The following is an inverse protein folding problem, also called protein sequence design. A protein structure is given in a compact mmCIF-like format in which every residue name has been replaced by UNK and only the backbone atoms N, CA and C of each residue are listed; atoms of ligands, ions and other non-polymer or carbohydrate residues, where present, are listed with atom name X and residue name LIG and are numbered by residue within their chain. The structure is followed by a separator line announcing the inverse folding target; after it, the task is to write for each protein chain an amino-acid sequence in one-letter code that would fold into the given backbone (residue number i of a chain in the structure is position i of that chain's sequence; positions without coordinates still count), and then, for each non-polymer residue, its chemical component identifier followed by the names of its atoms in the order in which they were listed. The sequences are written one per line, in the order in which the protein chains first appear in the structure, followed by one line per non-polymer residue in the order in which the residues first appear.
data_IF_699275651476
#
_entry.id   IF_699275651476
#
_cell.length_a   1.000
_cell.length_b   1.000
_cell.length_c   1.000
_cell.angle_alpha   90.00
_cell.angle_beta   90.00
_cell.angle_gamma   90.00
#
_symmetry.space_group_name_H-M   'P 1'
#
loop_
_entity.id
_entity.type
_entity.pdbx_description
1 polymer ?
#
# COMPACT_ATOMS: atom_id res chain seq x y z
N UNK A 1 -5.47 -32.28 35.21
CA UNK A 1 -5.12 -32.08 33.82
C UNK A 1 -3.64 -31.33 33.85
N UNK A 2 -2.59 -31.76 34.20
CA UNK A 2 -1.20 -31.70 33.95
C UNK A 2 -0.87 -29.76 33.51
N UNK A 3 -0.92 -28.91 33.87
CA UNK A 3 -0.68 -27.44 32.71
C UNK A 3 0.64 -28.13 32.80
N UNK A 4 0.39 -27.75 30.92
CA UNK A 4 1.92 -28.16 30.28
C UNK A 4 2.61 -26.81 30.13
N UNK A 5 3.66 -27.15 31.13
CA UNK A 5 4.51 -26.10 31.41
C UNK A 5 5.50 -25.96 30.13
N UNK A 6 5.64 -24.81 29.15
CA UNK A 6 6.30 -24.79 28.24
C UNK A 6 7.68 -24.38 28.34
N UNK A 7 8.90 -25.01 28.58
CA UNK A 7 9.97 -24.91 28.85
C UNK A 7 10.75 -24.69 27.61
N UNK A 8 10.76 -23.08 27.25
CA UNK A 8 11.03 -22.05 26.34
C UNK A 8 12.91 -22.44 26.15
N UNK A 9 12.66 -23.37 25.64
CA UNK A 9 14.76 -23.52 25.01
C UNK A 9 14.98 -22.91 24.02
N UNK A 10 15.12 -21.29 23.88
CA UNK A 10 15.05 -20.27 22.91
C UNK A 10 16.60 -20.69 21.87
N UNK A 11 16.59 -20.42 21.04
CA UNK A 11 17.64 -20.44 20.14
C UNK A 11 17.34 -19.63 19.35
N UNK A 12 17.68 -17.81 19.61
CA UNK A 12 17.23 -16.63 18.77
C UNK A 12 18.15 -16.58 17.51
N UNK A 13 17.46 -16.92 16.49
CA UNK A 13 17.96 -16.77 14.97
C UNK A 13 18.10 -14.79 14.83
N UNK A 14 19.23 -15.32 14.05
CA UNK A 14 20.01 -13.63 13.82
C UNK A 14 19.04 -13.32 12.39
N UNK A 15 18.11 -14.12 12.19
CA UNK A 15 17.79 -13.71 10.46
C UNK A 15 16.30 -13.12 10.81
N UNK A 16 15.40 -12.05 10.31
CA UNK A 16 14.77 -11.22 10.15
C UNK A 16 13.27 -11.78 9.23
N UNK A 17 12.48 -12.41 9.45
CA UNK A 17 11.88 -12.97 8.51
C UNK A 17 10.31 -12.38 8.24
N UNK A 18 10.33 -11.67 7.26
CA UNK A 18 8.91 -11.12 6.48
C UNK A 18 7.66 -12.05 6.99
N UNK A 19 6.70 -11.45 7.37
CA UNK A 19 5.59 -12.08 7.59
C UNK A 19 4.41 -11.19 6.84
N UNK A 20 3.55 -11.68 5.85
CA UNK A 20 2.75 -11.14 4.86
C UNK A 20 1.47 -10.99 5.21
N UNK A 21 0.70 -10.15 5.17
CA UNK A 21 -0.63 -10.28 5.05
C UNK A 21 -1.08 -8.83 3.86
N UNK A 22 -2.30 -9.37 3.41
CA UNK A 22 -2.76 -8.86 2.39
C UNK A 22 -4.24 -8.03 2.69
N UNK A 23 -4.28 -7.08 2.33
CA UNK A 23 -5.21 -6.06 2.66
C UNK A 23 -6.62 -6.70 2.49
N UNK A 24 -6.78 -7.30 1.60
CA UNK A 24 -8.03 -7.58 1.38
C UNK A 24 -8.20 -9.23 1.78
N UNK A 25 -7.83 -9.47 2.93
CA UNK A 25 -7.82 -11.22 3.50
C UNK A 25 -6.86 -11.74 3.18
N UNK A 26 -7.55 -13.21 2.69
CA UNK A 26 -6.68 -14.17 1.82
C UNK A 26 -7.05 -14.47 1.07
N UNK A 27 -5.36 -14.88 -0.02
CA UNK A 27 -5.58 -14.96 -1.46
C UNK A 27 -6.51 -16.17 -1.25
N UNK A 28 -7.04 -16.22 -2.91
CA UNK A 28 -8.04 -17.67 -2.64
C UNK A 28 -7.03 -18.75 -3.45
N UNK A 29 -5.98 -18.37 -4.00
CA UNK A 29 -5.36 -18.76 -4.42
C UNK A 29 -4.02 -19.63 -4.08
N UNK A 30 -4.53 -21.09 -4.27
CA UNK A 30 -2.96 -22.13 -3.12
C UNK A 30 -1.73 -22.09 -3.77
N UNK A 31 -1.59 -21.07 -4.99
CA UNK A 31 -0.52 -21.45 -5.91
C UNK A 31 0.64 -20.49 -5.01
N UNK A 32 2.17 -21.05 -5.39
CA UNK A 32 3.15 -20.38 -5.15
C UNK A 32 3.12 -19.02 -5.55
N UNK A 33 2.96 -17.68 -5.10
CA UNK A 33 3.21 -16.37 -5.40
C UNK A 33 4.57 -16.31 -5.68
N UNK A 34 5.19 -15.29 -6.61
CA UNK A 34 6.09 -15.29 -7.20
C UNK A 34 6.61 -14.15 -6.43
N UNK A 35 7.51 -13.79 -5.80
CA UNK A 35 7.53 -12.90 -4.76
C UNK A 35 9.22 -12.06 -4.80
N UNK A 36 8.91 -11.11 -5.67
CA UNK A 36 10.66 -10.08 -5.52
C UNK A 36 10.64 -9.49 -4.41
N UNK A 37 11.77 -9.46 -3.66
CA UNK A 37 12.29 -8.65 -2.48
C UNK A 37 13.26 -7.61 -2.58
N UNK A 38 13.19 -6.57 -2.41
CA UNK A 38 14.02 -5.71 -2.48
C UNK A 38 14.32 -5.22 -1.04
N UNK A 39 15.75 -5.33 -0.85
CA UNK A 39 16.37 -5.30 0.79
C UNK A 39 16.63 -3.64 0.52
N UNK A 40 17.18 -3.04 1.37
CA UNK A 40 18.27 -1.68 1.64
C UNK A 40 18.32 -1.27 3.38
N UNK A 41 19.83 -1.88 3.44
CA UNK A 41 19.97 -1.47 4.67
C UNK A 41 20.58 -0.25 5.06
N UNK A 42 20.18 0.64 5.79
CA UNK A 42 20.13 1.67 6.36
C UNK A 42 20.40 2.25 8.09
N UNK A 43 21.09 3.00 8.53
CA UNK A 43 21.59 3.62 9.65
C UNK A 43 21.02 4.56 10.04
N UNK A 44 19.91 4.41 10.72
CA UNK A 44 18.91 6.06 11.34
C UNK A 44 19.34 6.20 12.91
N UNK A 45 20.00 7.30 13.73
CA UNK A 45 20.55 7.27 14.41
C UNK A 45 21.06 6.55 15.31
N UNK A 46 21.95 5.95 14.88
CA UNK A 46 22.95 4.53 15.27
C UNK A 46 22.44 3.31 15.07
N UNK A 47 21.02 3.32 14.99
CA UNK A 47 19.98 1.82 14.74
C UNK A 47 19.85 1.51 13.56
N UNK A 48 20.82 0.08 13.00
CA UNK A 48 20.23 -0.63 11.79
C UNK A 48 18.94 -0.93 11.14
N UNK A 49 18.01 -0.21 10.66
CA UNK A 49 17.19 -0.77 9.99
C UNK A 49 17.05 -1.03 8.53
N UNK A 50 16.53 -2.76 8.18
CA UNK A 50 16.46 -2.99 7.02
C UNK A 50 15.04 -2.79 6.15
N UNK A 51 14.97 -1.77 5.45
CA UNK A 51 13.90 -1.35 4.39
C UNK A 51 14.00 -2.43 3.42
N UNK A 52 12.55 -3.05 3.52
CA UNK A 52 12.19 -4.08 2.74
C UNK A 52 10.91 -3.76 1.80
N UNK A 53 10.84 -3.53 0.84
CA UNK A 53 9.81 -4.08 -0.39
C UNK A 53 10.32 -5.01 -1.43
N UNK A 54 8.20 -5.66 -1.07
CA UNK A 54 7.86 -6.82 -1.69
C UNK A 54 7.03 -6.74 -2.54
N UNK A 55 7.16 -6.91 -3.85
CA UNK A 55 6.44 -6.82 -5.09
C UNK A 55 6.15 -8.81 -5.47
N UNK A 56 4.83 -8.77 -5.49
CA UNK A 56 4.02 -10.03 -5.77
C UNK A 56 2.83 -9.87 -6.80
N UNK A 57 2.51 -10.63 -7.73
CA UNK A 57 1.69 -10.76 -9.09
C UNK A 57 0.64 -12.24 -8.56
N UNK A 58 -0.32 -11.85 -8.27
CA UNK A 58 -1.26 -12.90 -7.73
C UNK A 58 -2.60 -12.48 -9.28
N UNK A 59 -3.48 -13.47 -9.81
CA UNK A 59 -4.19 -13.23 -10.89
C UNK A 59 -5.25 -11.90 -11.43
N UNK A 60 -3.84 -11.34 -12.04
CA UNK A 60 -3.12 -9.94 -12.96
C UNK A 60 -3.57 -8.75 -11.86
N UNK A 61 -3.40 -8.69 -10.35
CA UNK A 61 -3.27 -7.96 -9.67
C UNK A 61 -1.77 -7.94 -9.12
N UNK A 62 -1.32 -7.27 -9.26
CA UNK A 62 0.16 -6.86 -8.65
C UNK A 62 0.34 -6.13 -7.28
N UNK A 63 0.53 -6.77 -6.13
CA UNK A 63 0.61 -6.53 -4.90
C UNK A 63 1.98 -6.18 -4.65
N UNK A 64 1.76 -4.57 -3.78
CA UNK A 64 3.27 -4.00 -3.30
C UNK A 64 3.15 -3.53 -1.67
N UNK A 65 4.05 -4.70 -0.88
CA UNK A 65 4.53 -4.39 0.91
C UNK A 65 5.70 -3.61 0.91
N UNK A 66 5.46 -2.48 1.80
CA UNK A 66 7.08 -1.89 2.24
C UNK A 66 6.75 -2.13 3.58
N UNK A 67 7.85 -2.37 4.81
CA UNK A 67 7.87 -2.11 6.01
C UNK A 67 8.34 -0.86 6.70
N UNK A 68 8.75 0.27 6.10
CA UNK A 68 8.92 1.53 5.98
C UNK A 68 8.00 2.30 5.36
N UNK A 69 7.82 3.88 5.80
CA UNK A 69 7.14 4.91 5.40
C UNK A 69 5.94 4.91 5.56
N UNK A 70 4.91 6.05 5.29
CA UNK A 70 3.36 5.77 5.52
C UNK A 70 2.26 3.94 5.28
N UNK A 71 3.02 3.70 4.38
CA UNK A 71 2.21 2.65 4.03
C UNK A 71 2.75 1.56 5.09
N UNK A 72 3.59 1.54 5.93
CA UNK A 72 4.25 0.72 7.03
C UNK A 72 3.37 0.29 8.04
N UNK A 73 2.93 -0.84 8.63
CA UNK A 73 2.12 -0.97 10.37
C UNK A 73 3.22 -0.61 10.79
N UNK A 74 2.40 0.73 11.94
CA UNK A 74 2.78 1.04 13.07
C UNK A 74 3.18 0.30 14.05
N UNK A 75 2.46 -1.10 13.70
CA UNK A 75 3.06 -1.72 15.09
C UNK A 75 4.07 -2.42 14.74
N UNK A 76 5.36 -1.99 14.00
CA UNK A 76 6.85 -2.62 13.97
C UNK A 76 7.29 -1.38 14.68
N UNK A 77 6.99 -0.43 14.71
CA UNK A 77 7.44 0.39 15.75
C UNK A 77 7.60 0.96 17.14
N UNK A 78 6.61 -0.18 17.52
CA UNK A 78 6.24 -0.34 19.29
C UNK A 78 6.27 -1.65 19.45
N UNK A 79 5.94 -2.41 18.48
CA UNK A 79 6.20 -4.31 19.34
C UNK A 79 7.02 -4.47 18.25
N UNK A 80 8.06 -5.58 18.72
CA UNK A 80 8.83 -6.69 18.36
C UNK A 80 7.76 -8.29 18.51
N UNK A 81 7.68 -8.66 16.93
CA UNK A 81 7.04 -9.52 16.69
C UNK A 81 8.30 -10.69 16.29
N UNK A 82 7.35 -11.80 16.74
CA UNK A 82 8.83 -13.63 16.79
C UNK A 82 7.98 -14.26 16.02
N UNK A 83 8.15 -15.27 15.05
CA UNK A 83 7.78 -16.22 14.91
C UNK A 83 8.20 -17.66 15.94
N UNK A 84 7.42 -18.46 16.43
CA UNK A 84 8.43 -19.62 16.88
C UNK A 84 7.79 -21.04 16.08
N UNK A 85 8.70 -21.69 15.87
CA UNK A 85 8.93 -22.86 15.30
C UNK A 85 9.58 -23.84 16.22
N UNK A 86 8.62 -24.64 16.80
CA UNK A 86 8.60 -25.98 17.48
C UNK A 86 9.10 -26.83 17.08
N UNK A 87 10.19 -27.82 17.39
CA UNK A 87 10.64 -29.39 16.75
C UNK A 87 9.85 -29.81 17.89
N UNK A 88 9.09 -30.74 17.43
CA UNK A 88 8.22 -31.91 18.36
C UNK A 88 8.68 -32.63 18.91
N UNK A 89 10.05 -33.04 18.23
CA UNK A 89 10.61 -34.10 18.50
C UNK A 89 11.82 -33.96 19.32
N UNK A 90 12.33 -32.70 19.80
CA UNK A 90 13.66 -31.94 20.33
C UNK A 90 12.74 -31.30 21.85
N UNK A 91 11.48 -30.84 21.47
CA UNK A 91 10.95 -29.93 22.54
C UNK A 91 11.25 -28.59 22.73
N UNK A 92 12.29 -28.02 21.71
CA UNK A 92 13.11 -26.64 21.31
C UNK A 92 12.23 -26.15 20.51
N UNK A 93 12.44 -24.35 21.24
CA UNK A 93 11.66 -23.40 20.27
C UNK A 93 12.77 -22.98 19.82
N UNK A 94 12.48 -22.34 18.15
CA UNK A 94 13.43 -21.40 17.53
C UNK A 94 12.78 -20.13 17.71
N UNK A 95 12.94 -19.20 18.24
CA UNK A 95 12.49 -17.85 17.75
C UNK A 95 12.72 -16.83 16.57
N UNK A 96 12.10 -16.65 15.45
CA UNK A 96 12.54 -15.92 14.55
C UNK A 96 12.01 -14.26 14.28
N UNK A 97 13.58 -13.34 14.72
CA UNK A 97 12.70 -11.97 15.21
C UNK A 97 11.77 -11.88 13.27
N UNK A 98 10.68 -10.78 13.72
CA UNK A 98 9.52 -10.87 12.44
C UNK A 98 9.30 -9.87 12.21
N UNK A 99 9.37 -9.13 10.73
CA UNK A 99 8.36 -8.30 10.50
C UNK A 99 7.13 -8.33 9.46
N UNK A 100 6.18 -7.72 10.05
CA UNK A 100 4.53 -7.37 9.38
C UNK A 100 4.78 -6.52 8.71
N UNK A 101 4.28 -7.10 7.18
CA UNK A 101 4.14 -6.49 5.74
C UNK A 101 3.08 -6.61 5.23
N UNK A 102 2.35 -5.36 5.00
CA UNK A 102 1.08 -5.49 4.29
C UNK A 102 0.92 -5.26 2.78
N UNK A 103 0.58 -6.13 2.42
CA UNK A 103 0.76 -5.98 0.80
C UNK A 103 -0.63 -5.54 0.34
N UNK A 104 -0.67 -4.58 -0.65
CA UNK A 104 -1.72 -3.73 -0.92
C UNK A 104 -1.61 -3.95 -2.84
N UNK A 105 -3.40 -3.89 -2.80
CA UNK A 105 -2.71 -4.07 -4.62
C UNK A 105 -2.68 -2.63 -4.90
N UNK A 106 -1.29 -2.65 -6.25
CA UNK A 106 -1.33 -1.64 -6.60
C UNK A 106 -1.48 -1.42 -8.12
N UNK A 107 -2.49 -0.51 -8.14
CA UNK A 107 -2.93 0.00 -9.54
C UNK A 107 -1.87 1.18 -9.73
N UNK A 108 -1.45 0.72 -11.05
CA UNK A 108 -0.99 1.57 -12.22
C UNK A 108 -1.71 2.58 -11.90
N UNK A 109 -1.58 4.12 -11.67
CA UNK A 109 -1.86 4.81 -12.14
C UNK A 109 -1.92 5.45 -13.58
N UNK A 110 -3.68 4.86 -14.04
CA UNK A 110 -3.62 5.52 -15.29
C UNK A 110 -2.98 6.78 -15.71
N UNK A 111 -2.28 6.42 -16.83
CA UNK A 111 -1.09 7.73 -17.36
C UNK A 111 -1.95 8.50 -17.45
N UNK A 112 -2.58 9.35 -16.82
CA UNK A 112 -2.54 10.99 -16.94
C UNK A 112 -1.23 11.02 -17.21
N UNK A 113 -0.75 11.19 -18.28
CA UNK A 113 0.24 12.38 -19.01
C UNK A 113 -1.02 13.06 -18.31
N UNK A 114 -0.68 14.01 -17.11
CA UNK A 114 -0.06 15.10 -16.96
C UNK A 114 0.35 15.97 -17.91
N UNK A 115 -0.60 16.15 -19.23
CA UNK A 115 -0.43 17.57 -20.17
C UNK A 115 -0.01 18.50 -18.92
N UNK A 116 0.84 18.48 -18.54
CA UNK A 116 1.44 19.82 -18.93
C UNK A 116 1.42 20.54 -19.99
N UNK A 117 0.96 20.48 -20.54
CA UNK A 117 0.82 20.42 -21.90
C UNK A 117 -0.25 21.02 -23.05
N UNK A 118 -1.69 21.38 -21.71
CA UNK A 118 -3.08 21.93 -22.15
C UNK A 118 -3.59 23.43 -21.15
N UNK A 119 -2.15 23.95 -21.47
CA UNK A 119 -2.37 25.36 -21.61
C UNK A 119 -2.88 26.39 -22.88
N UNK A 120 -2.37 25.69 -23.91
CA UNK A 120 -2.42 26.20 -25.23
C UNK A 120 -3.83 26.08 -25.58
N UNK A 121 -4.28 24.72 -25.57
CA UNK A 121 -5.97 24.42 -26.35
C UNK A 121 -7.22 24.89 -25.27
N UNK A 122 -6.83 25.29 -24.35
CA UNK A 122 -8.05 25.62 -23.36
C UNK A 122 -8.64 27.06 -23.61
N UNK A 123 -9.54 27.30 -23.97
CA UNK A 123 -10.21 29.03 -24.21
C UNK A 123 -10.25 29.57 -23.00
N UNK A 124 -9.96 30.93 -23.57
CA UNK A 124 -10.34 31.50 -22.07
C UNK A 124 -11.10 31.44 -21.18
N UNK A 125 -12.96 30.98 -21.71
CA UNK A 125 -13.89 30.98 -20.60
C UNK A 125 -13.95 29.13 -20.43
N UNK A 126 -13.01 28.77 -20.82
CA UNK A 126 -13.19 27.55 -20.18
C UNK A 126 -11.84 27.50 -18.67
N UNK A 127 -10.95 28.16 -18.38
CA UNK A 127 -10.10 28.82 -17.43
C UNK A 127 -10.68 29.79 -16.76
N UNK A 128 -11.56 30.51 -17.32
CA UNK A 128 -12.71 31.68 -16.37
C UNK A 128 -13.62 30.38 -15.72
N UNK A 129 -14.20 29.47 -15.84
CA UNK A 129 -15.22 28.51 -16.02
C UNK A 129 -14.73 27.69 -14.55
N UNK A 130 -13.50 27.04 -14.59
CA UNK A 130 -12.63 26.42 -14.16
C UNK A 130 -12.14 27.25 -12.86
N UNK A 131 -11.99 28.54 -12.73
CA UNK A 131 -12.05 29.38 -11.57
C UNK A 131 -12.98 29.71 -10.94
N UNK A 132 -14.57 29.85 -11.39
CA UNK A 132 -15.33 30.40 -10.90
C UNK A 132 -16.24 28.84 -10.20
N UNK A 133 -15.68 27.81 -10.85
CA UNK A 133 -16.16 25.99 -10.37
C UNK A 133 -15.16 26.30 -8.99
N UNK A 134 -13.71 26.44 -8.63
CA UNK A 134 -13.04 26.37 -7.88
C UNK A 134 -13.09 27.08 -6.79
N UNK A 135 -13.30 28.53 -6.93
CA UNK A 135 -13.17 29.59 -6.09
C UNK A 135 -14.43 30.93 -6.25
N UNK A 136 -15.39 30.21 -6.97
CA UNK A 136 -16.57 31.14 -7.49
C UNK A 136 -17.81 31.32 -6.06
N UNK A 137 -18.22 32.00 -5.78
CA UNK A 137 -19.59 32.14 -5.19
C UNK A 137 -20.84 31.35 -5.64
N UNK A 138 -21.69 30.87 -4.86
CA UNK A 138 -22.55 29.87 -5.32
C UNK A 138 -23.48 30.47 -6.40
N UNK A 139 -23.96 31.77 -6.55
CA UNK A 139 -24.58 32.45 -7.61
C UNK A 139 -23.37 31.97 -8.93
N UNK A 140 -22.54 32.64 -9.00
CA UNK A 140 -21.20 32.17 -9.98
C UNK A 140 -21.05 30.69 -10.27
N UNK A 141 -20.79 29.71 -9.47
CA UNK A 141 -20.94 28.36 -9.56
C UNK A 141 -22.62 27.85 -10.34
N UNK A 142 -23.54 28.24 -9.48
CA UNK A 142 -24.97 27.72 -10.34
C UNK A 142 -25.26 28.29 -11.90
N UNK A 143 -24.16 29.82 -11.94
CA UNK A 143 -24.30 30.02 -13.70
C UNK A 143 -23.68 29.26 -14.43
N UNK A 144 -22.66 28.96 -13.81
CA UNK A 144 -20.98 28.03 -14.78
C UNK A 144 -22.43 26.50 -14.79
N UNK A 145 -22.74 26.22 -14.12
CA UNK A 145 -23.21 24.23 -14.10
C UNK A 145 -25.09 24.69 -15.15
N UNK A 146 -25.37 25.88 -15.05
CA UNK A 146 -26.76 25.81 -15.45
C UNK A 146 -26.31 26.22 -17.80
N UNK A 147 -25.16 27.23 -17.50
CA UNK A 147 -24.29 26.96 -19.26
C UNK A 147 -23.62 25.82 -19.71
N UNK A 148 -23.05 24.80 -18.94
CA UNK A 148 -22.53 23.44 -19.24
C UNK A 148 -23.71 22.34 -19.50
N UNK A 149 -25.26 22.28 -18.90
CA UNK A 149 -25.86 21.69 -18.94
C UNK A 149 -26.79 22.07 -20.20
N UNK A 150 -27.02 23.09 -20.37
CA UNK A 150 -27.48 23.75 -21.71
C UNK A 150 -26.61 23.25 -23.09
N UNK A 151 -25.09 22.99 -22.86
CA UNK A 151 -24.28 22.64 -23.55
C UNK A 151 -24.90 21.02 -24.24
N UNK A 152 -24.35 20.60 -23.04
CA UNK A 152 -24.59 19.32 -23.19
C UNK A 152 -26.21 18.57 -23.61
N UNK A 153 -27.24 19.54 -23.51
CA UNK A 153 -28.72 19.15 -23.80
C UNK A 153 -28.35 19.18 -25.89
N UNK A 154 -27.81 20.20 -26.07
CA UNK A 154 -27.71 20.67 -27.48
C UNK A 154 -26.59 19.14 -28.59
N UNK A 155 -25.59 18.70 -27.33
CA UNK A 155 -24.85 17.39 -28.26
C UNK A 155 -25.42 16.36 -28.11
N UNK A 156 -26.55 16.07 -27.25
CA UNK A 156 -27.19 15.15 -27.80
C UNK A 156 -28.37 15.05 -28.81
N UNK A 157 -28.76 16.02 -29.28
CA UNK A 157 -29.57 16.03 -30.12
C UNK A 157 -28.85 16.25 -31.60
N UNK A 158 -27.75 15.97 -31.69
CA UNK A 158 -27.12 15.28 -32.65
C UNK A 158 -26.61 13.95 -33.14
#
# INVERSE_FOLDING_TARGET
MAKKKWRLKVRQASTDVPVVWFSHGSLKSGHRLRTDIYEHKETIAGRLRTRRILVSESDGVQYVGENFGEPSVRANALCKHFIGVEDVASGKVRLYPANLITMRPYFAPASTKTSTADTTTTTYREKADALATAFGSKRKRQAVESRQRLKRRRNTNN
#
